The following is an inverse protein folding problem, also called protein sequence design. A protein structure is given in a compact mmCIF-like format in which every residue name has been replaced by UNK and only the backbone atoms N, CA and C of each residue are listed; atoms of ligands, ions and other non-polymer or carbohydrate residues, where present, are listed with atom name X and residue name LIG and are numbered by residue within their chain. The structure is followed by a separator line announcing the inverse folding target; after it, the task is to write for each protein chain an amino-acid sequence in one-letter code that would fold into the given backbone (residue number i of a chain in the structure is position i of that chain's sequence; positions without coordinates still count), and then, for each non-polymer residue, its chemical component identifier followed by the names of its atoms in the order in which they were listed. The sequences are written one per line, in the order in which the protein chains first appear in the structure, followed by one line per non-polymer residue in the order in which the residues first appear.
data_IF_191197187110
#
_entry.id   IF_191197187110
#
_cell.length_a   1.000
_cell.length_b   1.000
_cell.length_c   1.000
_cell.angle_alpha   90.00
_cell.angle_beta   90.00
_cell.angle_gamma   90.00
#
_symmetry.space_group_name_H-M   'P 1'
#
loop_
_entity.id
_entity.type
_entity.pdbx_description
1 polymer ?
#
# COMPACT_ATOMS: atom_id res chain seq x y z
N UNK A 1 -57.07 29.36 0.12
CA UNK A 1 -56.20 28.68 -0.70
C UNK A 1 -54.91 29.21 -1.23
N UNK A 2 -54.77 30.54 -1.12
CA UNK A 2 -53.48 31.23 -1.48
C UNK A 2 -52.46 30.81 -0.04
N UNK A 3 -53.06 31.11 1.14
CA UNK A 3 -52.12 30.84 2.56
C UNK A 3 -51.73 29.20 2.61
N UNK A 4 -52.35 28.53 2.28
CA UNK A 4 -52.26 27.11 2.02
C UNK A 4 -51.18 26.89 1.29
N UNK A 5 -51.41 26.62 0.28
CA UNK A 5 -50.38 26.38 -1.26
C UNK A 5 -49.06 27.17 -0.68
N UNK A 6 -48.57 28.53 0.40
CA UNK A 6 -47.60 28.96 0.76
C UNK A 6 -47.10 28.45 1.45
N UNK A 7 -47.98 27.75 2.59
CA UNK A 7 -47.10 26.92 3.84
C UNK A 7 -47.10 25.67 3.23
N UNK A 8 -47.59 24.39 1.61
CA UNK A 8 -47.46 23.40 1.43
C UNK A 8 -45.63 23.60 0.50
N UNK A 9 -45.50 24.63 -0.21
CA UNK A 9 -44.36 24.95 -0.73
C UNK A 9 -43.42 25.02 0.49
N UNK A 10 -43.32 25.47 0.96
CA UNK A 10 -42.47 26.15 2.32
C UNK A 10 -42.30 24.53 2.91
N UNK A 11 -43.11 23.76 3.41
CA UNK A 11 -42.79 22.55 4.02
C UNK A 11 -42.00 21.54 3.10
N UNK A 12 -42.54 21.67 1.75
CA UNK A 12 -41.56 20.57 0.68
C UNK A 12 -40.30 21.23 0.22
N UNK A 13 -39.96 23.08 0.35
CA UNK A 13 -38.61 23.07 0.14
C UNK A 13 -37.93 22.72 1.30
N UNK A 14 -38.51 22.94 2.47
CA UNK A 14 -37.04 22.36 3.73
C UNK A 14 -37.24 20.66 3.67
N UNK A 15 -38.13 19.88 3.39
CA UNK A 15 -38.16 18.40 3.08
C UNK A 15 -36.63 17.79 1.95
N UNK A 16 -37.09 19.13 0.80
CA UNK A 16 -35.58 18.74 -0.03
C UNK A 16 -34.80 18.93 0.20
N UNK A 17 -34.55 19.90 1.61
CA UNK A 17 -32.92 20.53 1.98
C UNK A 17 -32.58 19.32 3.21
N UNK A 18 -33.60 19.15 3.72
CA UNK A 18 -33.19 17.91 4.68
C UNK A 18 -32.88 16.60 3.94
N UNK A 19 -33.48 16.04 2.78
CA UNK A 19 -33.24 14.84 2.14
C UNK A 19 -31.74 15.18 1.61
N UNK A 20 -31.24 16.46 1.16
CA UNK A 20 -30.09 16.59 0.39
C UNK A 20 -29.02 16.64 1.43
N UNK A 21 -29.43 17.34 2.61
CA UNK A 21 -28.22 17.42 3.88
C UNK A 21 -28.12 15.87 4.56
N UNK A 22 -29.24 15.12 4.28
CA UNK A 22 -28.84 13.61 4.54
C UNK A 22 -28.05 12.33 3.44
N UNK A 23 -28.28 13.07 2.43
CA UNK A 23 -27.16 12.56 1.43
C UNK A 23 -26.43 12.32 1.49
N UNK A 24 -26.10 14.06 1.85
CA UNK A 24 -24.75 14.68 2.25
C UNK A 24 -23.73 13.63 3.18
N UNK A 25 -24.69 13.70 4.22
CA UNK A 25 -24.00 12.79 5.40
C UNK A 25 -23.70 11.89 5.21
N UNK A 26 -24.50 10.81 4.75
CA UNK A 26 -24.34 9.62 4.14
C UNK A 26 -23.14 9.60 3.09
N UNK A 27 -23.20 10.43 2.31
CA UNK A 27 -21.50 10.03 1.42
C UNK A 27 -20.39 10.55 2.14
N UNK A 28 -20.24 11.33 3.04
CA UNK A 28 -19.26 11.88 3.76
C UNK A 28 -18.33 10.38 4.51
N UNK A 29 -20.14 9.82 5.43
CA UNK A 29 -19.99 8.93 6.52
C UNK A 29 -18.84 7.65 5.88
N UNK A 30 -20.11 7.28 4.28
CA UNK A 30 -19.16 6.48 3.32
C UNK A 30 -18.00 6.48 2.66
N UNK A 31 -17.49 7.57 2.04
CA UNK A 31 -16.39 8.08 2.18
C UNK A 31 -15.14 7.34 2.61
N UNK A 32 -15.29 8.18 4.44
CA UNK A 32 -14.21 7.95 5.78
C UNK A 32 -14.38 6.37 5.83
N UNK A 33 -15.27 5.58 5.72
CA UNK A 33 -15.48 4.12 5.98
C UNK A 33 -14.48 3.41 5.34
N UNK A 34 -14.85 3.96 3.72
CA UNK A 34 -13.98 3.07 2.52
C UNK A 34 -12.44 3.14 2.84
N UNK A 35 -12.09 4.73 3.12
CA UNK A 35 -10.71 5.15 3.28
C UNK A 35 -10.04 4.60 4.75
N UNK A 36 -10.87 4.39 5.84
CA UNK A 36 -10.46 3.61 6.60
C UNK A 36 -10.47 2.12 6.78
N UNK A 37 -11.39 1.77 6.03
CA UNK A 37 -11.36 0.30 5.44
C UNK A 37 -10.04 -0.16 4.30
N UNK A 38 -9.75 0.68 3.37
CA UNK A 38 -8.49 0.61 2.46
C UNK A 38 -6.72 0.92 3.28
N UNK A 39 -6.72 1.75 4.27
CA UNK A 39 -5.37 1.70 4.96
C UNK A 39 -5.31 0.62 5.98
N UNK A 40 -6.96 0.21 6.64
CA UNK A 40 -6.73 -1.19 7.24
C UNK A 40 -5.77 -2.44 6.42
N UNK A 41 -6.67 -2.30 4.92
CA UNK A 41 -6.60 -3.63 4.29
C UNK A 41 -5.10 -3.05 3.84
N UNK A 42 -4.13 -2.18 3.18
CA UNK A 42 -3.12 -1.88 3.12
C UNK A 42 -1.87 -2.63 4.50
N UNK A 43 -2.51 -1.92 5.40
CA UNK A 43 -1.86 -2.55 7.05
C UNK A 43 -1.79 -3.98 7.10
N UNK A 44 -2.62 -4.51 6.94
CA UNK A 44 -2.74 -6.13 6.97
C UNK A 44 -1.52 -6.68 5.30
N UNK A 45 -1.79 -6.05 4.43
CA UNK A 45 -0.89 -6.99 3.15
C UNK A 45 0.63 -6.58 4.41
N UNK A 46 0.96 -5.34 3.94
CA UNK A 46 2.28 -4.98 4.62
C UNK A 46 2.67 -5.69 5.80
N UNK A 47 2.10 -6.24 6.76
CA UNK A 47 2.61 -7.01 7.76
C UNK A 47 2.50 -8.26 7.47
N UNK A 48 1.99 -8.91 6.41
CA UNK A 48 1.89 -10.40 5.77
C UNK A 48 2.63 -10.40 4.76
N UNK A 49 3.40 -9.34 4.31
CA UNK A 49 4.39 -9.50 2.97
C UNK A 49 5.58 -9.70 4.12
N UNK A 50 5.63 -8.97 5.20
CA UNK A 50 6.95 -8.57 5.95
C UNK A 50 7.32 -10.50 6.61
N UNK A 51 6.16 -10.76 7.10
CA UNK A 51 6.01 -12.04 8.02
C UNK A 51 6.25 -13.02 7.13
N UNK A 52 6.25 -12.99 6.00
CA UNK A 52 6.58 -14.09 4.94
C UNK A 52 7.81 -14.07 4.79
N UNK A 53 8.65 -12.79 4.32
CA UNK A 53 9.82 -11.82 3.67
C UNK A 53 10.61 -12.80 5.28
N UNK A 54 10.10 -12.32 6.49
CA UNK A 54 10.88 -12.73 7.62
C UNK A 54 11.37 -14.53 7.35
N UNK A 55 9.88 -15.00 7.54
CA UNK A 55 10.18 -16.93 6.55
C UNK A 55 11.51 -16.91 5.95
N UNK A 56 11.38 -15.98 4.92
CA UNK A 56 12.12 -16.64 4.15
C UNK A 56 13.66 -16.46 4.28
N UNK A 57 13.99 -15.28 5.52
CA UNK A 57 15.21 -14.71 6.08
C UNK A 57 15.26 -16.48 7.00
N UNK A 58 14.75 -16.12 7.62
CA UNK A 58 14.95 -17.94 8.69
C UNK A 58 15.44 -18.80 7.42
N UNK A 59 14.98 -19.18 6.58
CA UNK A 59 15.17 -20.33 5.64
C UNK A 59 16.55 -20.52 4.80
N UNK A 60 16.34 -18.79 4.38
CA UNK A 60 17.65 -18.53 3.14
C UNK A 60 18.55 -17.45 3.85
N UNK A 61 19.05 -17.53 4.99
CA UNK A 61 19.86 -15.65 5.35
C UNK A 61 21.32 -15.55 4.65
N UNK A 62 21.33 -16.76 3.92
CA UNK A 62 22.65 -16.62 2.80
C UNK A 62 22.03 -15.60 1.66
N UNK A 63 21.32 -16.21 1.10
CA UNK A 63 20.70 -15.22 0.26
C UNK A 63 20.44 -13.93 0.42
N UNK A 64 19.71 -12.97 1.43
CA UNK A 64 19.43 -12.27 2.01
C UNK A 64 20.57 -11.21 2.11
N UNK A 65 21.73 -11.97 3.08
CA UNK A 65 22.95 -11.27 2.95
C UNK A 65 23.56 -10.92 1.40
N UNK A 66 23.44 -12.09 0.74
CA UNK A 66 24.34 -11.58 -0.39
C UNK A 66 23.11 -10.56 -1.07
N UNK A 67 22.32 -10.35 -0.95
CA UNK A 67 21.26 -9.15 -1.73
C UNK A 67 21.84 -7.76 -1.21
N UNK A 68 21.88 -7.58 0.48
CA UNK A 68 22.73 -6.65 0.73
C UNK A 68 24.04 -6.59 0.67
N UNK A 69 24.66 -7.21 0.29
CA UNK A 69 26.65 -7.79 -0.20
C UNK A 69 26.11 -6.77 -1.87
N UNK A 70 25.54 -7.25 -2.23
CA UNK A 70 25.06 -6.83 -4.04
C UNK A 70 24.88 -5.21 -3.71
N UNK A 71 23.91 -4.88 -3.28
CA UNK A 71 23.38 -3.56 -2.83
C UNK A 71 24.50 -2.42 -2.70
N UNK A 72 25.42 -2.90 -1.52
CA UNK A 72 26.24 -2.23 -0.74
C UNK A 72 27.55 -2.00 -1.90
N UNK A 73 27.94 -3.30 -2.04
CA UNK A 73 28.55 -3.12 -3.63
C UNK A 73 28.50 -1.73 -4.82
N UNK A 74 27.01 -1.18 -4.98
CA UNK A 74 27.09 -0.08 -5.80
C UNK A 74 27.48 0.71 -5.37
N UNK A 75 27.76 1.30 -4.41
CA UNK A 75 28.29 2.59 -3.12
C UNK A 75 29.33 2.43 -3.49
N UNK A 76 30.71 2.92 -4.45
CA UNK A 76 31.82 2.75 -4.60
C UNK A 76 32.86 3.70 -3.40
N UNK A 77 31.99 3.75 -2.75
CA UNK A 77 33.17 4.12 -1.27
C UNK A 77 33.49 2.92 -0.42
N UNK A 78 34.84 2.44 -0.71
CA UNK A 78 35.67 1.29 -0.67
C UNK A 78 36.46 1.27 1.00
N UNK A 79 36.45 2.47 1.46
CA UNK A 79 37.44 2.44 2.35
C UNK A 79 36.13 3.04 3.74
N UNK A 80 34.99 3.08 4.20
CA UNK A 80 34.04 3.77 4.86
C UNK A 80 33.69 2.65 5.59
N UNK A 81 33.35 2.46 7.03
CA UNK A 81 32.90 1.52 7.49
C UNK A 81 31.27 1.73 7.26
N UNK A 82 30.42 0.27 7.28
CA UNK A 82 29.37 0.12 6.65
C UNK A 82 28.52 -0.02 8.10
N UNK A 83 27.29 0.33 8.16
CA UNK A 83 26.50 0.36 9.45
C UNK A 83 24.87 -0.72 8.43
N UNK A 84 24.58 -1.62 9.09
CA UNK A 84 23.45 -2.16 8.35
C UNK A 84 22.54 -2.22 9.62
N UNK A 85 21.45 -1.28 9.77
CA UNK A 85 20.25 -1.77 10.48
C UNK A 85 19.02 -2.28 9.81
N UNK A 86 19.05 -3.30 10.51
CA UNK A 86 17.79 -4.73 10.30
C UNK A 86 16.95 -4.79 11.63
N UNK A 87 15.57 -5.28 11.14
CA UNK A 87 14.63 -5.93 12.49
C UNK A 87 15.75 -6.66 13.89
N UNK A 88 15.02 -6.86 14.64
CA UNK A 88 16.22 -7.79 15.75
C UNK A 88 15.98 -9.45 15.59
N UNK A 89 14.60 -10.09 14.83
CA UNK A 89 14.36 -10.95 14.39
C UNK A 89 15.35 -11.36 13.38
N UNK A 90 15.30 -10.49 12.24
CA UNK A 90 16.29 -11.08 10.86
C UNK A 90 17.93 -10.76 11.20
N UNK A 91 18.26 -10.13 12.42
CA UNK A 91 20.12 -10.07 12.43
C UNK A 91 20.05 -11.05 13.66
N UNK A 92 19.44 -11.86 14.10
CA UNK A 92 19.67 -13.20 15.05
C UNK A 92 19.35 -14.52 14.12
N UNK A 93 18.65 -14.45 13.17
CA UNK A 93 18.62 -15.27 12.07
C UNK A 93 19.97 -15.46 11.27
N UNK A 94 20.73 -14.23 10.93
CA UNK A 94 21.82 -14.06 9.97
C UNK A 94 22.60 -14.04 11.19
N UNK A 95 22.90 -13.56 12.26
CA UNK A 95 23.96 -14.03 13.49
C UNK A 95 25.08 -15.09 13.38
N UNK A 96 24.66 -16.17 12.96
CA UNK A 96 25.59 -17.48 12.93
C UNK A 96 26.44 -16.85 11.66
N UNK A 97 25.96 -16.75 10.02
CA UNK A 97 26.71 -16.14 9.21
C UNK A 97 27.58 -15.07 8.99
N UNK A 98 27.46 -14.19 10.32
CA UNK A 98 28.16 -13.03 10.30
C UNK A 98 28.97 -13.09 10.79
N UNK A 99 29.54 -14.08 12.22
CA UNK A 99 30.75 -14.75 12.44
C UNK A 99 31.33 -15.54 11.96
N UNK A 100 31.05 -16.14 10.96
CA UNK A 100 32.05 -17.11 10.24
C UNK A 100 32.78 -16.73 8.66
N UNK A 101 31.71 -15.48 8.25
CA UNK A 101 32.10 -15.14 6.81
C UNK A 101 32.85 -13.33 6.86
N UNK A 102 34.37 -13.56 6.37
CA UNK A 102 35.14 -12.40 6.82
C UNK A 102 34.95 -11.32 6.30
N UNK A 103 34.14 -11.16 4.98
CA UNK A 103 33.67 -10.56 4.14
C UNK A 103 32.30 -9.17 4.84
N UNK A 104 31.82 -9.61 6.08
CA UNK A 104 30.96 -9.44 6.61
C UNK A 104 31.49 -8.23 7.73
N UNK A 105 33.07 -8.68 7.91
CA UNK A 105 33.55 -8.02 9.16
C UNK A 105 33.73 -6.15 8.75
N UNK A 106 32.84 -5.85 7.31
CA UNK A 106 33.36 -4.63 7.44
C UNK A 106 31.82 -3.45 7.56
N UNK A 107 30.54 -4.20 7.94
CA UNK A 107 29.82 -4.22 8.29
C UNK A 107 29.68 -3.87 10.07
N UNK A 108 28.80 -3.09 10.31
CA UNK A 108 28.63 -2.96 12.04
C UNK A 108 27.17 -3.26 11.52
N UNK A 109 26.46 -4.16 12.40
CA UNK A 109 25.13 -4.40 12.61
C UNK A 109 24.67 -4.22 13.91
N UNK A 110 23.40 -3.28 13.56
CA UNK A 110 22.50 -2.84 14.19
C UNK A 110 21.23 -3.52 14.42
N UNK A 111 20.49 -3.64 15.30
CA UNK A 111 19.00 -4.07 15.74
C UNK A 111 18.51 -2.82 15.71
N UNK A 112 17.18 -2.31 15.12
CA UNK A 112 16.55 -1.72 14.94
C UNK A 112 15.14 -1.82 14.49
N UNK A 113 14.29 -1.53 16.03
CA UNK A 113 13.15 -2.01 16.30
C UNK A 113 11.86 -1.24 15.59
N UNK A 114 11.97 -0.49 15.17
CA UNK A 114 10.96 0.70 14.33
C UNK A 114 11.39 -0.01 12.32
N UNK A 115 11.82 -1.32 12.36
CA UNK A 115 12.25 -1.57 11.43
C UNK A 115 10.64 -3.18 11.10
N UNK A 116 10.40 -3.15 10.34
CA UNK A 116 9.99 -4.73 9.58
C UNK A 116 10.81 -5.89 9.62
N UNK A 117 10.22 -7.13 9.84
CA UNK A 117 10.84 -7.97 9.29
C UNK A 117 11.16 -7.74 7.24
N UNK A 118 12.20 -7.91 7.17
CA UNK A 118 13.07 -7.72 5.61
C UNK A 118 13.08 -6.42 5.16
N UNK A 119 13.16 -5.77 6.35
CA UNK A 119 13.63 -4.00 6.02
C UNK A 119 14.57 -4.05 6.11
N UNK A 120 15.59 -3.04 5.41
CA UNK A 120 17.38 -2.92 6.49
C UNK A 120 17.48 -1.39 5.45
N UNK A 121 18.56 -0.76 6.24
CA UNK A 121 18.96 0.21 5.95
C UNK A 121 20.62 0.15 6.23
N UNK A 122 20.93 0.58 4.97
CA UNK A 122 22.84 1.00 4.77
C UNK A 122 22.96 2.05 4.73
N UNK A 123 24.20 2.81 6.07
CA UNK A 123 24.63 3.86 6.04
C UNK A 123 25.99 3.57 5.90
N UNK A 124 26.74 4.55 4.87
CA UNK A 124 28.27 4.42 4.28
C UNK A 124 28.40 5.75 4.11
N UNK A 125 29.42 6.28 5.65
CA UNK A 125 29.60 7.98 5.23
C UNK A 125 27.86 8.99 5.91
N UNK A 126 28.05 9.37 4.55
CA UNK A 126 26.57 10.52 4.36
C UNK A 126 25.25 9.77 3.49
N UNK A 127 25.66 8.46 2.81
CA UNK A 127 24.86 7.59 1.99
C UNK A 127 24.20 6.73 3.03
N UNK A 128 22.93 6.94 2.54
CA UNK A 128 21.72 6.12 3.09
C UNK A 128 20.62 5.64 2.21
N UNK A 129 20.63 4.27 2.28
CA UNK A 129 19.98 3.21 1.44
C UNK A 129 19.14 2.38 1.97
N UNK A 130 17.76 2.91 1.75
CA UNK A 130 16.60 2.18 2.64
C UNK A 130 15.66 1.01 1.83
N UNK A 131 15.58 -0.20 2.00
CA UNK A 131 14.62 -0.96 1.56
C UNK A 131 13.27 -1.62 2.27
N UNK A 132 12.63 -0.85 2.13
CA UNK A 132 11.58 -1.30 3.36
C UNK A 132 10.43 -1.66 2.38
N UNK A 133 9.37 -2.65 2.85
CA UNK A 133 8.44 -3.15 1.93
C UNK A 133 6.73 -2.38 2.21
N UNK A 134 6.92 -1.50 3.12
CA UNK A 134 6.08 -0.32 3.06
C UNK A 134 6.43 0.45 1.66
N UNK A 135 7.68 1.04 1.41
CA UNK A 135 7.60 1.75 -0.10
C UNK A 135 8.00 0.97 -1.40
N UNK A 136 8.41 0.10 -1.21
CA UNK A 136 7.86 -1.28 -2.11
C UNK A 136 6.41 -1.01 -2.58
N UNK A 137 5.35 -0.84 -1.97
CA UNK A 137 3.95 -1.13 -2.07
C UNK A 137 3.64 0.09 -3.06
N UNK A 138 3.63 1.34 -1.94
CA UNK A 138 3.19 2.64 -2.48
C UNK A 138 3.99 3.21 -4.06
N UNK A 139 4.86 2.30 -4.24
CA UNK A 139 5.09 2.38 -6.12
C UNK A 139 4.01 1.76 -6.85
N UNK A 140 3.57 0.55 -6.77
CA UNK A 140 2.77 -0.25 -7.07
C UNK A 140 1.84 0.27 -7.45
N UNK A 141 1.15 1.48 -6.63
CA UNK A 141 -0.03 1.82 -6.16
C UNK A 141 -0.09 3.19 -8.17
N UNK A 142 0.58 3.55 -8.76
CA UNK A 142 0.66 4.17 -9.64
C UNK A 142 0.27 3.28 -10.54
N UNK A 143 0.54 1.80 -10.67
CA UNK A 143 0.63 1.06 -12.03
C UNK A 143 -0.94 0.56 -11.94
N UNK A 144 -1.70 0.74 -10.39
CA UNK A 144 -2.98 0.01 -9.89
C UNK A 144 -3.63 1.10 -10.88
N UNK A 145 -4.17 2.43 -11.12
CA UNK A 145 -4.42 3.92 -11.90
C UNK A 145 -4.96 3.53 -13.12
N UNK A 146 -4.13 2.58 -13.86
CA UNK A 146 -4.54 1.98 -15.38
C UNK A 146 -5.40 1.11 -15.46
N UNK A 147 -6.30 0.05 -14.16
CA UNK A 147 -6.78 -0.31 -14.22
C UNK A 147 -8.44 -0.04 -14.41
N UNK A 148 -8.37 1.32 -14.05
CA UNK A 148 -9.80 1.29 -12.96
C UNK A 148 -10.52 2.34 -14.88
N UNK A 149 -9.87 2.21 -15.74
CA UNK A 149 -10.36 3.19 -16.99
C UNK A 149 -11.73 2.43 -17.91
N UNK A 150 -11.70 1.08 -17.66
CA UNK A 150 -12.63 -0.06 -18.91
C UNK A 150 -13.79 -0.59 -18.33
N UNK A 151 -14.48 0.17 -17.20
CA UNK A 151 -16.01 -0.26 -16.45
C UNK A 151 -17.25 0.60 -16.99
N UNK A 152 -17.03 1.35 -17.93
CA UNK A 152 -17.74 2.48 -17.75
C UNK A 152 -18.57 2.49 -19.37
N UNK A 153 -17.80 1.09 -20.52
CA UNK A 153 -17.65 1.37 -21.96
C UNK A 153 -18.89 0.55 -22.31
N UNK A 154 -19.23 -0.36 -21.22
CA UNK A 154 -20.13 -1.68 -21.16
C UNK A 154 -21.66 -1.74 -21.54
N UNK A 155 -22.39 -0.79 -20.45
CA UNK A 155 -23.75 -0.36 -20.38
C UNK A 155 -24.40 0.75 -21.26
N UNK A 156 -23.72 1.02 -21.86
CA UNK A 156 -24.18 1.61 -23.31
C UNK A 156 -24.88 0.82 -24.92
N UNK A 157 -23.58 -0.92 -24.68
CA UNK A 157 -23.67 -1.43 -26.00
C UNK A 157 -24.88 -2.41 -25.41
N UNK A 158 -25.51 -2.86 -24.25
CA UNK A 158 -26.23 -3.92 -23.69
C UNK A 158 -27.71 -3.42 -23.91
N UNK A 159 -28.10 -2.34 -24.01
CA UNK A 159 -29.07 -1.52 -23.97
C UNK A 159 -29.83 -1.12 -25.25
N UNK A 160 -28.74 -1.26 -26.45
CA UNK A 160 -29.02 -0.76 -27.75
C UNK A 160 -29.32 -2.00 -28.19
N UNK A 161 -28.69 -3.35 -27.87
CA UNK A 161 -29.33 -4.49 -28.21
C UNK A 161 -30.48 -5.09 -28.30
N UNK A 162 -30.89 -4.92 -27.06
CA UNK A 162 -32.21 -5.11 -26.55
C UNK A 162 -33.58 -4.21 -27.07
N UNK A 163 -33.28 -2.81 -27.80
CA UNK A 163 -34.32 -2.11 -28.41
C UNK A 163 -34.48 -2.85 -29.65
N UNK A 164 -32.82 -3.17 -30.07
CA UNK A 164 -33.17 -3.97 -31.50
C UNK A 164 -34.13 -5.24 -31.94
N UNK A 165 -34.15 -6.20 -31.05
CA UNK A 165 -34.80 -7.49 -31.12
C UNK A 165 -36.19 -7.67 -30.44
N UNK A 166 -36.80 -6.39 -30.18
CA UNK A 166 -37.97 -5.97 -29.95
C UNK A 166 -38.76 -5.71 -30.95
N UNK A 167 -38.55 -5.27 -32.16
CA UNK A 167 -38.92 -4.68 -33.59
C UNK A 167 -39.15 -6.11 -34.10
N UNK A 168 -38.61 -6.77 -33.89
CA UNK A 168 -38.84 -7.75 -35.32
C UNK A 168 -40.09 -9.03 -35.46
N UNK A 169 -40.85 -8.91 -34.39
CA UNK A 169 -42.04 -10.02 -34.16
C UNK A 169 -43.18 -8.69 -34.18
N UNK A 170 -43.43 -8.57 -35.35
CA UNK A 170 -44.92 -8.50 -35.93
C UNK A 170 -45.20 -8.96 -37.30
#
# INVERSE_FOLDING_TARGET
VQQEQKKNNEERGNSIKDFDNLIKKINEKTFIDTNALENHIKQEIIKIASERVGSLIDEMPREFLEKIKSLSNTIRKKSEKKILKLNSDDLESIEKIIQNEPLLKQFVFHADKSLSRGDYIIEIGEISLEDKIKDRYDINEESTKYFEIDNTVNADSEISLIKQNSQETV
#
